data_IF_186301139075
#
_entry.id   IF_186301139075
#
_cell.length_a   1.000
_cell.length_b   1.000
_cell.length_c   1.000
_cell.angle_alpha   90.00
_cell.angle_beta   90.00
_cell.angle_gamma   90.00
#
_symmetry.space_group_name_H-M   'P 1'
#
loop_
_entity.id
_entity.type
_entity.pdbx_description
1 polymer ?
#
# COMPACT_ATOMS: atom_id res chain seq x y z
N UNK A 1 -18.24 15.83 18.90
CA UNK A 1 -17.30 15.33 17.92
C UNK A 1 -16.94 16.46 17.16
N UNK A 2 -15.86 16.22 16.39
CA UNK A 2 -15.03 17.28 16.32
C UNK A 2 -16.09 17.34 14.30
N UNK A 3 -16.43 18.54 14.16
CA UNK A 3 -17.03 18.32 12.59
C UNK A 3 -16.19 18.40 11.31
N UNK A 4 -15.01 18.80 11.59
CA UNK A 4 -14.02 18.26 10.61
C UNK A 4 -14.20 16.60 10.33
N UNK A 5 -14.17 15.78 10.83
CA UNK A 5 -14.24 14.47 10.61
C UNK A 5 -15.25 13.93 9.64
N UNK A 6 -16.57 13.99 10.59
CA UNK A 6 -17.61 13.39 9.59
C UNK A 6 -17.86 14.59 8.40
N UNK A 7 -17.70 15.65 8.29
CA UNK A 7 -17.52 15.99 6.78
C UNK A 7 -16.21 15.03 6.10
N UNK A 8 -15.45 14.66 6.12
CA UNK A 8 -14.85 13.60 5.66
C UNK A 8 -15.28 12.37 5.36
N UNK A 9 -15.52 12.08 5.69
CA UNK A 9 -16.39 10.95 5.19
C UNK A 9 -17.62 11.44 4.38
N UNK A 10 -18.14 11.79 4.80
CA UNK A 10 -19.56 12.34 3.61
C UNK A 10 -18.88 12.79 2.13
N UNK A 11 -17.07 13.29 2.37
CA UNK A 11 -17.29 13.64 0.89
C UNK A 11 -16.14 12.74 0.37
N UNK A 12 -15.76 11.45 0.74
CA UNK A 12 -15.36 10.43 0.80
C UNK A 12 -16.86 9.73 0.25
N UNK A 13 -17.87 9.22 0.65
CA UNK A 13 -19.17 8.37 0.43
C UNK A 13 -19.54 8.96 -1.16
N UNK A 14 -19.47 10.37 -1.07
CA UNK A 14 -19.71 11.18 -2.02
C UNK A 14 -18.97 10.98 -3.61
N UNK A 15 -18.00 10.20 -3.31
CA UNK A 15 -17.10 10.06 -4.54
C UNK A 15 -15.86 11.26 -4.92
N UNK A 16 -15.44 11.97 -3.56
CA UNK A 16 -14.83 12.91 -3.67
C UNK A 16 -13.28 12.58 -2.98
N UNK A 17 -12.89 11.38 -3.93
CA UNK A 17 -11.46 10.59 -3.41
C UNK A 17 -10.24 11.77 -3.25
N UNK A 18 -10.36 13.27 -3.71
CA UNK A 18 -9.47 14.07 -3.47
C UNK A 18 -9.11 14.90 -2.13
N UNK A 19 -10.08 14.57 -1.90
CA UNK A 19 -10.10 14.87 0.04
C UNK A 19 -9.72 13.78 1.14
N UNK A 20 -9.71 12.62 0.86
CA UNK A 20 -9.03 11.07 0.55
C UNK A 20 -7.73 11.53 0.42
N UNK A 21 -7.52 11.61 -0.34
CA UNK A 21 -5.69 11.54 -0.91
C UNK A 21 -4.62 12.56 -0.47
N UNK A 22 -5.44 14.06 -0.25
CA UNK A 22 -5.06 14.90 0.56
C UNK A 22 -4.66 14.73 2.11
N UNK A 23 -5.81 14.43 3.20
CA UNK A 23 -5.66 13.22 3.67
C UNK A 23 -5.24 12.74 4.44
N UNK A 24 -4.51 11.64 4.23
CA UNK A 24 -3.28 10.74 3.68
C UNK A 24 -1.99 11.17 3.85
N UNK A 25 -1.69 12.22 2.49
CA UNK A 25 -0.56 13.01 2.40
C UNK A 25 0.05 13.93 3.44
N UNK A 26 -1.33 14.66 3.81
CA UNK A 26 -1.05 15.75 5.36
C UNK A 26 -0.72 15.19 6.12
N UNK A 27 -0.89 14.03 6.87
CA UNK A 27 -0.31 12.57 7.70
C UNK A 27 0.81 12.55 7.57
N UNK A 28 1.59 12.60 6.70
CA UNK A 28 2.82 11.95 6.10
C UNK A 28 3.65 13.39 5.94
N UNK A 29 5.21 13.39 7.06
CA UNK A 29 6.33 14.05 6.75
C UNK A 29 6.44 14.63 5.16
N UNK A 30 6.58 15.25 4.35
CA UNK A 30 7.30 15.61 2.85
C UNK A 30 7.91 14.91 2.63
N UNK A 31 9.30 15.03 3.48
CA UNK A 31 10.63 14.10 3.22
C UNK A 31 10.79 12.87 3.05
N UNK A 32 9.13 12.02 3.37
CA UNK A 32 8.76 10.51 3.20
C UNK A 32 7.80 10.53 2.04
N UNK A 33 7.55 11.56 1.90
CA UNK A 33 6.64 11.60 0.74
C UNK A 33 7.07 11.19 -1.05
N UNK A 34 6.77 10.70 -2.16
CA UNK A 34 7.09 10.57 -2.79
C UNK A 34 7.22 11.71 -3.87
N UNK A 35 8.57 12.28 -3.97
CA UNK A 35 8.76 13.73 -4.80
C UNK A 35 9.35 13.48 -5.63
N UNK A 36 9.54 14.90 -6.86
CA UNK A 36 9.94 14.99 -8.62
C UNK A 36 11.14 14.10 -8.22
N UNK A 37 12.24 14.11 -7.30
CA UNK A 37 13.41 13.45 -7.50
C UNK A 37 13.07 12.11 -7.53
N UNK A 38 12.40 11.63 -6.97
CA UNK A 38 11.71 10.22 -6.57
C UNK A 38 10.80 9.89 -7.89
N UNK A 39 10.10 10.47 -8.78
CA UNK A 39 9.80 10.14 -9.44
C UNK A 39 10.43 10.50 -11.02
N UNK A 40 11.11 10.91 -10.83
CA UNK A 40 12.93 11.14 -12.18
C UNK A 40 13.48 9.92 -12.09
N UNK A 41 13.33 9.40 -10.69
CA UNK A 41 14.68 7.97 -10.54
C UNK A 41 13.46 6.83 -11.35
N UNK A 42 12.22 6.63 -10.71
CA UNK A 42 11.08 5.75 -10.93
C UNK A 42 11.19 5.72 -12.90
N UNK A 43 11.23 7.04 -13.45
CA UNK A 43 11.16 7.25 -15.21
C UNK A 43 12.61 6.53 -15.47
N UNK A 44 13.75 6.93 -15.02
CA UNK A 44 14.74 6.32 -15.53
C UNK A 44 15.01 4.65 -15.62
N UNK A 45 14.31 4.27 -14.45
CA UNK A 45 14.40 3.18 -14.64
C UNK A 45 12.72 2.60 -15.25
N UNK A 46 12.56 3.25 -15.55
CA UNK A 46 10.94 2.34 -16.52
C UNK A 46 10.80 1.37 -16.87
N UNK A 47 11.59 1.04 -18.13
CA UNK A 47 11.54 0.34 -18.90
C UNK A 47 12.15 -1.13 -18.54
N UNK A 48 12.96 -0.88 -17.58
CA UNK A 48 13.86 -2.63 -16.46
C UNK A 48 12.30 -2.96 -15.66
N UNK A 49 12.11 -1.90 -15.33
CA UNK A 49 10.74 -1.91 -13.91
C UNK A 49 9.46 -2.34 -15.04
N UNK A 50 8.65 -2.01 -15.78
CA UNK A 50 7.82 -2.60 -16.97
C UNK A 50 8.54 -4.41 -16.97
N UNK A 51 9.64 -3.86 -17.76
CA UNK A 51 10.46 -5.40 -17.95
C UNK A 51 10.05 -6.55 -17.03
N UNK A 52 10.52 -6.51 -16.28
CA UNK A 52 10.29 -7.42 -14.94
C UNK A 52 8.76 -7.79 -14.58
N UNK A 53 7.94 -7.38 -14.73
CA UNK A 53 6.29 -7.53 -14.82
C UNK A 53 6.19 -8.73 -14.64
N UNK A 54 6.44 -9.36 -15.83
CA UNK A 54 5.90 -11.04 -16.04
C UNK A 54 6.78 -11.45 -14.88
N UNK A 55 8.13 -11.93 -14.53
CA UNK A 55 8.59 -12.49 -13.67
C UNK A 55 8.46 -12.21 -12.14
N UNK A 56 8.52 -10.53 -11.95
CA UNK A 56 7.89 -10.47 -10.36
C UNK A 56 6.74 -11.22 -10.32
N UNK A 57 5.07 -11.13 -11.39
CA UNK A 57 4.39 -11.80 -10.59
C UNK A 57 4.36 -12.87 -10.80
N UNK A 58 5.44 -14.30 -11.50
CA UNK A 58 5.03 -15.27 -11.54
C UNK A 58 6.16 -15.73 -10.13
N UNK A 59 7.24 -14.98 -9.76
CA UNK A 59 8.27 -15.41 -8.81
C UNK A 59 7.03 -14.72 -7.00
N UNK A 60 6.27 -13.55 -7.06
CA UNK A 60 5.14 -13.46 -6.01
C UNK A 60 4.53 -14.82 -5.77
N UNK A 61 3.81 -14.36 -7.04
CA UNK A 61 2.01 -15.56 -7.03
C UNK A 61 2.87 -17.07 -6.51
N UNK A 62 4.19 -17.72 -7.16
CA UNK A 62 4.25 -19.01 -6.70
C UNK A 62 4.65 -19.38 -4.77
N UNK A 63 5.40 -18.18 -4.85
CA UNK A 63 5.39 -18.06 -3.00
C UNK A 63 4.41 -17.95 -2.41
N UNK A 64 3.62 -16.98 -2.76
CA UNK A 64 2.46 -17.39 -2.38
C UNK A 64 1.11 -18.03 -2.42
N UNK A 65 0.96 -19.04 -3.09
CA UNK A 65 0.55 -20.20 -3.71
C UNK A 65 0.79 -21.57 -2.44
N UNK A 66 1.79 -21.23 -1.71
CA UNK A 66 1.99 -21.90 -0.20
C UNK A 66 0.70 -21.69 1.18
N UNK A 67 0.26 -20.16 0.69
CA UNK A 67 -1.05 -19.95 1.65
C UNK A 67 -2.08 -20.12 1.51
N UNK A 68 -2.19 -20.71 2.53
CA UNK A 68 -4.44 -21.33 2.43
C UNK A 68 -4.95 -20.32 1.72
N UNK A 69 -4.76 -19.24 0.86
CA UNK A 69 -5.85 -18.26 0.33
C UNK A 69 -5.96 -18.96 -1.23
N UNK A 70 -7.24 -18.96 -1.39
CA UNK A 70 -7.40 -19.56 -2.84
C UNK A 70 -7.07 -18.26 -4.11
N UNK A 71 -6.96 -16.93 -3.84
CA UNK A 71 -6.44 -16.14 -5.01
C UNK A 71 -5.66 -16.33 -5.37
N UNK A 72 -4.21 -17.48 -4.51
CA UNK A 72 -2.95 -17.34 -4.97
C UNK A 72 -2.30 -18.58 -5.42
N UNK A 73 -3.81 -19.44 -5.83
CA UNK A 73 -3.73 -20.81 -5.89
C UNK A 73 -3.85 -20.87 -7.39
N UNK A 74 -4.35 -19.61 -7.94
CA UNK A 74 -4.76 -19.77 -9.67
C UNK A 74 -3.87 -18.53 -10.19
N UNK A 75 -4.02 -19.14 -11.47
CA UNK A 75 -3.28 -18.08 -12.87
C UNK A 75 -3.55 -16.81 -12.39
N UNK A 76 -4.89 -16.22 -12.27
CA UNK A 76 -5.25 -15.06 -11.77
C UNK A 76 -4.37 -14.22 -10.93
N UNK A 77 -3.92 -14.58 -9.66
CA UNK A 77 -2.89 -13.86 -9.23
C UNK A 77 -1.42 -13.14 -10.24
N UNK A 78 -0.95 -13.85 -10.97
CA UNK A 78 -0.28 -13.41 -12.11
C UNK A 78 -0.59 -12.16 -12.62
N UNK A 79 -2.04 -12.52 -13.69
CA UNK A 79 -2.08 -11.68 -14.23
C UNK A 79 -2.46 -10.20 -13.29
N UNK A 80 -3.43 -10.33 -12.19
CA UNK A 80 -3.53 -9.29 -11.00
C UNK A 80 -2.10 -8.67 -10.85
N UNK A 81 -0.78 -9.15 -10.28
CA UNK A 81 0.44 -8.83 -9.94
C UNK A 81 0.94 -8.06 -10.75
N UNK A 82 0.97 -8.15 -12.06
CA UNK A 82 1.38 -7.48 -13.85
C UNK A 82 0.78 -6.31 -13.68
N UNK A 83 -0.31 -6.21 -13.85
CA UNK A 83 -1.90 -5.42 -14.09
C UNK A 83 -1.27 -4.33 -12.46
N UNK A 84 -1.12 -4.62 -11.07
CA UNK A 84 -1.15 -4.08 -10.15
C UNK A 84 0.35 -2.96 -10.21
N UNK A 85 1.56 -3.96 -10.68
CA UNK A 85 2.69 -3.92 -10.75
C UNK A 85 2.65 -2.32 -11.70
N UNK A 86 2.51 -2.52 -12.88
CA UNK A 86 2.43 -1.74 -14.09
C UNK A 86 1.90 -0.18 -13.67
N UNK A 87 0.69 -0.46 -12.87
CA UNK A 87 -0.35 0.91 -12.77
C UNK A 87 0.66 1.44 -10.81
N UNK A 88 1.00 0.35 -10.38
CA UNK A 88 1.78 0.86 -8.87
C UNK A 88 2.95 2.04 -9.60
N UNK A 89 3.86 1.64 -10.76
CA UNK A 89 5.25 2.15 -10.86
C UNK A 89 4.64 3.66 -12.25
N UNK A 90 3.45 3.59 -12.60
CA UNK A 90 2.53 5.00 -13.48
C UNK A 90 1.97 5.56 -13.13
N UNK A 91 2.32 6.93 -13.39
CA UNK A 91 1.32 7.89 -13.02
C UNK A 91 1.18 8.89 -12.01
N UNK A 92 1.81 8.56 -11.09
CA UNK A 92 2.25 8.60 -9.63
C UNK A 92 1.69 10.34 -9.36
N UNK A 93 2.11 11.24 -9.91
CA UNK A 93 2.02 12.51 -10.27
C UNK A 93 0.52 13.25 -9.96
N UNK A 94 -0.68 11.93 -10.03
CA UNK A 94 -2.08 11.82 -10.51
C UNK A 94 -2.75 11.86 -9.26
N UNK A 95 -3.90 12.28 -8.88
CA UNK A 95 -4.44 11.44 -7.60
C UNK A 95 -5.36 10.48 -7.85
N UNK A 96 -5.47 10.09 -9.26
CA UNK A 96 -6.11 9.40 -9.79
C UNK A 96 -5.23 7.85 -9.56
N UNK A 97 -4.01 7.93 -9.61
CA UNK A 97 -3.13 6.53 -9.30
C UNK A 97 -3.61 6.13 -8.20
N UNK A 98 -3.42 6.91 -6.79
CA UNK A 98 -3.66 6.79 -5.66
C UNK A 98 -5.16 6.00 -5.10
N UNK A 99 -5.80 6.38 -5.84
CA UNK A 99 -7.37 5.83 -6.04
C UNK A 99 -7.24 4.16 -6.58
N UNK A 100 -6.38 4.41 -8.00
CA UNK A 100 -6.47 3.10 -8.49
C UNK A 100 -5.54 1.95 -7.57
N UNK A 101 -4.64 2.38 -6.70
CA UNK A 101 -3.83 1.66 -5.72
C UNK A 101 -5.06 0.48 -4.84
N UNK A 102 -5.64 2.04 -4.06
CA UNK A 102 -6.79 1.84 -2.80
C UNK A 102 -8.03 0.89 -3.78
N UNK A 103 -8.26 0.87 -5.00
CA UNK A 103 -9.08 -0.44 -5.55
C UNK A 103 -8.40 -1.42 -5.66
N UNK A 104 -7.61 -1.72 -5.86
CA UNK A 104 -6.46 -3.30 -6.04
C UNK A 104 -6.71 -3.74 -4.73
N UNK A 105 -6.67 -2.95 -3.44
CA UNK A 105 -6.25 -3.49 -2.31
C UNK A 105 -7.78 -3.82 -2.27
N UNK A 106 -8.79 -3.03 -2.49
CA UNK A 106 -9.78 -3.64 -2.05
C UNK A 106 -10.37 -4.66 -2.74
N UNK A 107 -9.82 -4.95 -4.49
CA UNK A 107 -10.41 -6.41 -5.07
C UNK A 107 -9.61 -7.42 -4.28
N UNK A 108 -8.31 -7.44 -3.33
CA UNK A 108 -7.69 -8.79 -2.75
C UNK A 108 -8.66 -8.73 -1.88
N UNK A 109 -8.90 -7.51 -1.03
CA UNK A 109 -9.83 -8.12 0.56
C UNK A 109 -11.22 -8.52 0.26
N UNK A 110 -11.59 -7.96 -1.11
CA UNK A 110 -13.13 -8.82 -1.62
C UNK A 110 -12.53 -10.33 -1.97
N UNK A 111 -11.53 -10.58 -1.81
CA UNK A 111 -10.88 -12.21 -2.63
C UNK A 111 -10.25 -12.88 -1.33
N UNK A 112 -10.61 -12.21 0.07
CA UNK A 112 -10.53 -12.81 0.99
C UNK A 112 -8.92 -12.97 1.33
N UNK A 113 -7.92 -12.16 0.66
CA UNK A 113 -6.76 -11.86 1.03
C UNK A 113 -6.59 -11.31 2.40
N UNK A 114 -5.81 -11.86 3.06
CA UNK A 114 -5.52 -10.88 4.55
C UNK A 114 -5.21 -9.81 5.03
N UNK A 115 -5.29 -9.05 5.42
CA UNK A 115 -4.86 -7.85 5.67
C UNK A 115 -3.50 -7.80 5.67
N UNK A 116 -2.34 -8.32 6.55
CA UNK A 116 -1.05 -8.45 6.57
C UNK A 116 -0.48 -8.11 5.22
N UNK A 117 -0.92 -9.46 3.96
CA UNK A 117 -0.74 -9.49 2.53
C UNK A 117 -1.24 -8.19 2.03
N UNK A 118 -1.89 -7.50 2.46
CA UNK A 118 -2.74 -6.17 1.56
C UNK A 118 -1.61 -5.64 1.57
N UNK A 119 -1.39 -4.97 2.83
CA UNK A 119 -0.50 -3.53 3.68
C UNK A 119 1.04 -3.90 2.76
N UNK A 120 1.56 -5.39 3.02
CA UNK A 120 3.09 -5.29 2.56
C UNK A 120 2.92 -5.57 0.76
N UNK A 121 1.99 -5.95 0.21
CA UNK A 121 2.24 -5.99 -1.13
C UNK A 121 3.02 -5.40 -1.93
N UNK A 122 2.99 -3.90 -1.41
CA UNK A 122 3.88 -2.94 -2.39
C UNK A 122 5.74 -3.12 -1.95
N UNK A 123 5.73 -3.26 -0.39
CA UNK A 123 7.13 -3.94 0.22
C UNK A 123 7.64 -4.76 -1.05
N UNK A 124 6.88 -5.91 -0.62
CA UNK A 124 7.31 -7.11 -0.92
C UNK A 124 7.52 -6.81 -2.60
N UNK A 125 6.71 -6.81 -3.36
CA UNK A 125 7.11 -6.24 -4.63
C UNK A 125 8.30 -5.27 -5.25
N UNK A 126 8.10 -4.33 -4.31
CA UNK A 126 9.54 -3.19 -4.85
C UNK A 126 10.89 -4.12 -4.16
N UNK A 127 10.87 -4.84 -3.26
CA UNK A 127 11.63 -5.56 -2.62
C UNK A 127 12.53 -6.75 -3.82
N UNK A 128 11.39 -7.80 -4.15
CA UNK A 128 11.46 -8.25 -5.10
C UNK A 128 12.35 -7.80 -6.41
N UNK A 129 11.71 -6.89 -7.30
CA UNK A 129 11.84 -5.98 -8.27
C UNK A 129 13.32 -5.33 -8.37
N UNK A 130 13.54 -4.96 -6.97
CA UNK A 130 14.79 -4.24 -6.30
C UNK A 130 16.02 -5.44 -6.98
N UNK A 131 15.51 -6.59 -6.59
CA UNK A 131 16.58 -7.69 -6.12
C UNK A 131 16.23 -8.86 -7.65
N UNK A 132 15.83 -8.47 -8.37
CA UNK A 132 15.59 -9.09 -9.88
C UNK A 132 16.76 -7.72 -10.48
N UNK A 133 16.46 -6.67 -10.09
CA UNK A 133 17.10 -5.53 -11.15
C UNK A 133 19.19 -5.61 -10.79
N UNK A 134 19.15 -5.50 -9.74
CA UNK A 134 20.17 -5.42 -8.68
C UNK A 134 20.95 -6.53 -9.46
N UNK A 135 20.69 -8.02 -9.89
CA UNK A 135 21.09 -8.57 -10.44
C UNK A 135 22.52 -8.51 -11.57
N UNK A 136 22.33 -7.12 -12.06
CA UNK A 136 23.10 -6.60 -13.23
C UNK A 136 24.13 -6.34 -13.06
N UNK A 137 24.36 -6.27 -11.91
CA UNK A 137 26.06 -5.59 -11.25
C UNK A 137 25.43 -3.76 -11.26
N UNK A 138 23.90 -3.10 -11.46
CA UNK A 138 23.70 -1.68 -11.60
C UNK A 138 23.75 -1.43 -9.79
N UNK A 139 24.40 -0.11 -10.21
CA UNK A 139 23.82 0.60 -8.78
C UNK A 139 22.73 1.27 -8.70
N UNK A 140 21.64 0.84 -7.64
CA UNK A 140 20.42 0.85 -7.32
C UNK A 140 19.59 1.61 -6.49
N UNK A 141 20.48 2.01 -5.86
CA UNK A 141 20.69 2.69 -4.41
C UNK A 141 19.27 4.30 -4.87
N UNK A 142 19.40 4.70 -5.12
CA UNK A 142 18.32 5.72 -5.77
C UNK A 142 17.20 4.74 -5.95
N UNK A 143 16.96 3.72 -6.84
CA UNK A 143 15.92 3.21 -6.81
C UNK A 143 15.05 2.45 -5.74
N UNK A 144 16.00 2.20 -4.82
CA UNK A 144 15.48 1.11 -3.32
C UNK A 144 14.82 2.33 -2.64
N UNK A 145 15.55 3.43 -2.82
CA UNK A 145 15.04 4.79 -1.78
C UNK A 145 13.38 5.24 -2.59
N UNK A 146 13.76 5.44 -3.85
CA UNK A 146 12.18 6.02 -4.92
C UNK A 146 11.27 4.74 -4.38
N UNK A 147 11.67 3.67 -4.66
CA UNK A 147 10.43 2.52 -4.45
C UNK A 147 10.43 2.18 -3.70
N UNK A 148 10.82 2.42 -2.22
CA UNK A 148 10.75 1.97 -0.88
C UNK A 148 9.88 3.79 -0.22
N UNK A 149 9.65 4.62 -1.11
CA UNK A 149 8.88 5.77 -0.72
C UNK A 149 7.55 5.61 -1.23
N UNK A 150 7.49 5.04 -2.33
CA UNK A 150 6.52 4.43 -3.36
C UNK A 150 5.52 3.51 -2.39
N UNK A 151 5.96 2.52 -2.16
CA UNK A 151 5.35 1.09 -1.35
C UNK A 151 5.11 1.96 0.20
N UNK A 152 5.74 2.67 0.85
CA UNK A 152 5.30 3.25 2.05
C UNK A 152 3.90 4.18 2.06
N UNK A 153 4.05 4.89 0.68
CA UNK A 153 2.91 5.84 0.95
C UNK A 153 1.74 4.87 -0.10
N UNK A 154 2.01 3.77 -0.86
CA UNK A 154 0.62 3.03 -0.80
C UNK A 154 0.02 2.14 0.38
N UNK A 155 1.45 1.94 0.74
CA UNK A 155 0.76 1.08 2.55
C UNK A 155 -0.41 2.05 3.54
N UNK A 156 0.70 3.33 3.36
CA UNK A 156 -0.22 4.55 3.86
C UNK A 156 -1.78 4.83 3.58
N UNK A 157 -1.89 4.37 2.43
CA UNK A 157 -3.28 4.32 1.29
C UNK A 157 -3.94 3.22 1.90
N UNK A 158 -3.50 2.23 1.79
CA UNK A 158 -4.33 1.03 1.94
C UNK A 158 -4.95 0.97 3.60
N UNK A 159 -3.68 1.38 4.59
CA UNK A 159 -4.32 1.50 5.83
C UNK A 159 -5.38 2.14 6.69
N UNK A 160 -5.21 3.65 5.68
CA UNK A 160 -6.21 4.14 5.92
C UNK A 160 -7.37 4.10 5.24
N UNK A 161 -7.70 3.30 4.44
CA UNK A 161 -8.81 2.94 3.26
C UNK A 161 -9.16 2.07 4.13
N UNK A 162 -8.85 0.64 4.90
CA UNK A 162 -8.73 -0.36 5.68
C UNK A 162 -9.59 0.12 7.31
N UNK A 163 -8.80 1.33 7.93
CA UNK A 163 -9.48 1.83 8.85
C UNK A 163 -11.22 2.77 8.07
N UNK A 164 -10.96 3.72 7.47
CA UNK A 164 -12.50 3.77 6.92
C UNK A 164 -13.59 2.91 6.68
N UNK A 165 -13.21 1.78 5.89
CA UNK A 165 -14.07 0.37 6.09
C UNK A 165 -14.16 -0.03 7.61
N UNK A 166 -13.63 -0.12 7.99
CA UNK A 166 -13.33 -0.77 9.88
C UNK A 166 -14.73 0.52 10.15
N UNK A 167 -14.61 1.77 10.27
CA UNK A 167 -15.23 2.35 11.16
C UNK A 167 -16.66 2.70 9.93
N UNK A 168 -16.48 2.46 9.04
CA UNK A 168 -18.32 2.94 8.37
C UNK A 168 -18.88 1.41 8.76
N UNK A 169 -18.48 0.53 8.41
CA UNK A 169 -19.04 -0.83 9.21
C UNK A 169 -19.49 -1.13 10.42
N UNK A 170 -18.48 -0.51 11.25
CA UNK A 170 -19.24 -0.55 12.74
C UNK A 170 -19.72 0.32 12.82
N UNK A 171 -19.48 1.40 12.51
CA UNK A 171 -20.65 2.82 13.07
C UNK A 171 -20.07 3.95 14.12
N UNK A 172 -18.83 3.61 14.16
CA UNK A 172 -18.00 4.15 15.36
C UNK A 172 -17.19 5.03 14.57
N UNK A 173 -17.11 6.41 15.07
CA UNK A 173 -16.61 7.45 15.03
C UNK A 173 -14.70 7.20 15.18
N UNK A 174 -13.87 7.44 13.77
CA UNK A 174 -12.94 7.12 13.99
C UNK A 174 -12.13 7.80 15.23
N UNK A 175 -12.30 9.01 15.80
CA UNK A 175 -11.73 9.02 17.27
C UNK A 175 -11.94 8.10 18.49
N UNK A 176 -13.04 7.48 18.42
CA UNK A 176 -13.82 6.51 19.24
C UNK A 176 -12.63 5.37 19.11
N UNK A 177 -12.72 4.79 17.29
CA UNK A 177 -11.32 3.61 17.33
C UNK A 177 -10.05 3.96 17.68
N UNK A 178 -9.51 5.25 17.14
CA UNK A 178 -8.17 5.59 17.78
C UNK A 178 -8.37 5.60 18.96
N UNK A 179 -8.91 5.72 20.14
CA UNK A 179 -9.32 5.07 21.62
C UNK A 179 -8.74 4.03 22.17
N UNK A 180 -9.84 2.95 21.65
CA UNK A 180 -10.09 1.68 21.70
C UNK A 180 -8.65 1.28 20.75
N UNK A 181 -8.03 1.44 19.64
CA UNK A 181 -7.20 1.06 19.57
C UNK A 181 -5.79 0.98 20.39
N UNK A 182 -5.50 2.54 21.08
CA UNK A 182 -4.61 3.10 21.78
C UNK A 182 -4.60 2.25 23.46
N UNK A 183 -6.30 2.16 23.74
CA UNK A 183 -5.76 1.07 25.00
C UNK A 183 -5.61 -0.30 24.57
N UNK A 184 -5.62 -0.92 23.80
CA UNK A 184 -5.22 -2.29 23.17
C UNK A 184 -3.58 -1.75 23.44
N UNK A 185 -3.35 -1.18 22.23
CA UNK A 185 -1.99 -1.05 22.15
C UNK A 185 -1.35 -0.52 23.55
N UNK A 186 -1.56 -0.20 24.77
CA UNK A 186 -1.17 0.00 26.00
C UNK A 186 -1.40 -1.79 26.62
N UNK A 187 -2.24 -2.40 26.52
CA UNK A 187 -2.09 -3.99 26.95
C UNK A 187 -1.11 -4.85 26.32
N UNK A 188 -1.22 -4.40 25.04
CA UNK A 188 0.17 -5.51 23.78
C UNK A 188 1.39 -4.88 24.66
N UNK A 189 1.73 -3.47 24.88
CA UNK A 189 2.99 -3.63 25.39
C UNK A 189 3.16 -4.16 26.95
N UNK A 190 2.34 -3.66 27.64
CA UNK A 190 2.74 -4.29 29.15
C UNK A 190 2.86 -5.64 29.03
N UNK A 191 2.41 -6.54 27.91
CA UNK A 191 2.60 -7.58 27.58
C UNK A 191 3.69 -8.06 26.88
N UNK A 192 4.29 -7.55 26.35
CA UNK A 192 5.35 -7.67 24.87
C UNK A 192 6.57 -6.65 24.65
N UNK A 193 6.48 -5.71 25.38
CA UNK A 193 7.35 -4.51 25.90
C UNK A 193 8.31 -4.90 26.60
N UNK A 194 8.17 -6.00 27.56
CA UNK A 194 8.81 -5.97 28.74
C UNK A 194 10.21 -7.48 28.05
N UNK A 195 9.68 -7.74 27.05
CA UNK A 195 10.41 -8.75 26.64
C UNK A 195 11.50 -8.38 25.56
N UNK A 196 11.35 -6.87 25.05
CA UNK A 196 12.33 -6.08 24.00
C UNK A 196 13.07 -4.80 24.57
N UNK A 197 13.54 -5.30 26.41
CA UNK A 197 13.95 -4.40 26.85
C UNK A 197 15.15 -4.89 27.59
#
# INVERSE_FOLDING_TARGET
MNGHQILYFDEVKRGNYVVFVNHVLEQIPVAYRVGAVDIEVLNKYRDELLGIADELGETYCTAMSTTNTDFFKGGNCVEFVKQYWRDFITGIDRNEHWVSMVMYMLKLFSANVGVTALVTLPIQLSSLAVSIISGENKPVTQLVSALGKLSALTTAFYAEALVHLLTENVGVPLSAYMMLAGGLVNELLKVYGNVIA
#
